data_IF_255853180653
#
_entry.id   IF_255853180653
#
_cell.length_a   1.000
_cell.length_b   1.000
_cell.length_c   1.000
_cell.angle_alpha   90.00
_cell.angle_beta   90.00
_cell.angle_gamma   90.00
#
_symmetry.space_group_name_H-M   'P 1'
#
loop_
_entity.id
_entity.type
_entity.pdbx_description
1 polymer ?
#
# COMPACT_ATOMS: atom_id res chain seq x y z
N UNK A 1 5.44 5.27 4.89
CA UNK A 1 5.84 4.01 3.63
C UNK A 1 4.56 3.26 3.44
N UNK A 2 4.81 3.30 2.83
CA UNK A 2 3.09 2.33 1.78
C UNK A 2 2.24 2.17 2.39
N UNK A 3 2.22 1.17 3.85
CA UNK A 3 1.17 0.84 4.25
C UNK A 3 0.39 1.62 5.39
N UNK A 4 1.01 2.52 5.51
CA UNK A 4 0.42 4.20 6.15
C UNK A 4 -0.42 4.79 5.17
N UNK A 5 -0.30 4.77 4.20
CA UNK A 5 -0.61 5.89 2.99
C UNK A 5 -2.35 4.90 2.63
N UNK A 6 -1.88 3.08 2.22
CA UNK A 6 -2.75 2.70 1.89
C UNK A 6 -4.26 2.55 3.01
N UNK A 7 -3.60 2.89 4.31
CA UNK A 7 -4.75 2.84 5.59
C UNK A 7 -5.50 4.47 5.46
N UNK A 8 -4.60 5.80 4.78
CA UNK A 8 -5.12 7.07 4.89
C UNK A 8 -6.33 6.76 3.60
N UNK A 9 -6.11 6.21 2.63
CA UNK A 9 -6.68 6.09 1.11
C UNK A 9 -7.62 4.92 1.40
N UNK A 10 -7.86 3.93 2.57
CA UNK A 10 -9.10 3.54 2.66
C UNK A 10 -8.51 1.76 2.03
N UNK A 11 -8.13 1.64 1.16
CA UNK A 11 -7.18 0.81 0.74
C UNK A 11 -6.94 -0.78 1.49
N UNK A 12 -6.28 -0.46 2.84
CA UNK A 12 -6.37 -1.34 3.68
C UNK A 12 -6.85 -0.79 4.97
N UNK A 13 -7.22 -1.87 5.51
CA UNK A 13 -7.28 -1.53 7.62
C UNK A 13 -5.78 -1.14 8.44
N UNK A 14 -5.80 -0.45 9.20
CA UNK A 14 -4.95 -0.68 10.18
C UNK A 14 -3.75 -2.07 10.24
N UNK A 15 -5.00 -2.64 10.73
CA UNK A 15 -4.80 -4.40 11.03
C UNK A 15 -4.14 -4.65 9.85
N UNK A 16 -4.86 -5.02 9.00
CA UNK A 16 -4.39 -5.84 7.78
C UNK A 16 -2.89 -5.17 6.99
N UNK A 17 -2.63 -3.44 7.29
CA UNK A 17 -1.92 -2.92 6.70
C UNK A 17 -0.76 -3.58 7.60
N UNK A 18 -0.77 -3.27 8.96
CA UNK A 18 0.05 -4.09 9.55
C UNK A 18 1.10 -5.20 9.52
N UNK A 19 0.96 -6.12 8.81
CA UNK A 19 1.43 -7.34 8.41
C UNK A 19 1.73 -7.49 6.92
N UNK A 20 1.49 -6.44 6.07
CA UNK A 20 1.55 -6.61 4.93
C UNK A 20 3.43 -6.45 4.85
N UNK A 21 3.71 -7.51 4.40
CA UNK A 21 5.42 -7.14 3.31
C UNK A 21 5.29 -6.12 2.72
N UNK A 22 5.91 -4.81 2.56
CA UNK A 22 6.41 -4.32 1.57
C UNK A 22 7.69 -5.03 1.21
N UNK A 23 7.59 -4.94 -0.32
CA UNK A 23 9.19 -5.83 -1.62
C UNK A 23 9.70 -4.78 -1.52
N UNK A 24 10.79 -5.29 -1.27
CA UNK A 24 12.38 -3.99 -1.51
C UNK A 24 12.08 -4.17 -3.25
N UNK A 25 12.95 -2.98 -4.00
CA UNK A 25 12.40 -2.30 -5.01
C UNK A 25 11.09 -2.57 -5.48
N UNK A 26 10.04 -2.86 -5.16
CA UNK A 26 9.33 -2.13 -5.65
C UNK A 26 8.55 -1.01 -5.66
N UNK A 27 7.91 -0.46 -6.24
CA UNK A 27 6.96 0.78 -7.17
C UNK A 27 5.35 0.43 -6.22
N UNK A 28 4.83 0.94 -5.28
CA UNK A 28 3.45 1.42 -5.11
C UNK A 28 3.43 2.85 -5.54
N UNK A 29 2.19 2.69 -6.72
CA UNK A 29 1.30 3.75 -7.30
C UNK A 29 0.15 3.76 -6.75
N UNK A 30 -0.14 4.70 -6.29
CA UNK A 30 -1.81 5.15 -5.48
C UNK A 30 -2.23 6.39 -6.93
N UNK A 31 -3.26 6.04 -7.21
CA UNK A 31 -4.26 6.62 -7.86
C UNK A 31 -5.65 6.91 -7.38
N UNK A 32 -6.73 7.07 -7.95
CA UNK A 32 -8.32 7.57 -8.21
C UNK A 32 -8.78 5.37 -8.46
N UNK A 33 -7.99 5.65 -9.29
CA UNK A 33 -8.30 3.88 -9.56
C UNK A 33 -7.57 2.44 -8.42
N UNK A 34 -6.89 2.79 -7.77
CA UNK A 34 -6.50 2.30 -6.03
C UNK A 34 -5.00 2.01 -6.59
N UNK A 35 -4.49 0.75 -5.75
CA UNK A 35 -3.07 0.51 -6.04
C UNK A 35 -2.60 -0.48 -7.04
N UNK A 36 -1.51 0.51 -7.52
CA UNK A 36 -0.41 -0.80 -8.43
C UNK A 36 0.89 -1.03 -7.54
N UNK A 37 1.18 -2.07 -8.28
CA UNK A 37 2.41 -2.53 -7.72
C UNK A 37 3.41 -2.81 -8.86
N UNK A 38 4.55 -2.39 -9.27
CA UNK A 38 5.93 -2.70 -10.08
C UNK A 38 6.70 -3.39 -9.34
N UNK A 39 7.39 -3.88 -10.38
CA UNK A 39 8.70 -4.79 -9.44
C UNK A 39 10.15 -4.16 -10.43
#
# INVERSE_FOLDING_TARGET
TARALMVVLGIETPASAADLTIEQGAVYVFSDEGLSKYS
#
